data_IF_622017276001
#
_entry.id   IF_622017276001
#
_cell.length_a   1.000
_cell.length_b   1.000
_cell.length_c   1.000
_cell.angle_alpha   90.00
_cell.angle_beta   90.00
_cell.angle_gamma   90.00
#
_symmetry.space_group_name_H-M   'P 1'
#
loop_
_entity.id
_entity.type
_entity.pdbx_description
1 polymer ?
#
# COMPACT_ATOMS: atom_id res chain seq x y z
N UNK A 1 8.74 -47.35 19.03
CA UNK A 1 8.37 -47.16 17.59
C UNK A 1 7.60 -45.57 16.66
N UNK A 2 8.12 -44.29 16.75
CA UNK A 2 7.77 -43.74 15.91
C UNK A 2 8.81 -42.17 15.51
N UNK A 3 10.22 -42.98 15.09
CA UNK A 3 10.96 -42.35 14.08
C UNK A 3 10.32 -42.61 12.95
N UNK A 4 9.87 -41.49 12.53
CA UNK A 4 9.50 -41.42 10.62
C UNK A 4 9.92 -40.29 10.85
N UNK A 5 11.21 -40.32 10.29
CA UNK A 5 12.06 -38.96 8.79
C UNK A 5 11.29 -38.54 8.25
N UNK A 6 10.41 -37.81 8.70
CA UNK A 6 9.83 -36.96 7.33
C UNK A 6 11.31 -35.89 7.06
N UNK A 7 11.73 -36.52 5.93
CA UNK A 7 12.59 -35.74 5.13
C UNK A 7 11.95 -34.21 4.96
N UNK A 8 12.51 -33.63 5.11
CA UNK A 8 12.75 -31.65 4.67
C UNK A 8 11.19 -31.57 3.72
N UNK A 9 10.35 -31.73 4.39
CA UNK A 9 9.34 -30.60 3.55
C UNK A 9 9.62 -29.07 3.67
N UNK A 10 10.77 -28.65 2.98
CA UNK A 10 11.07 -26.70 3.23
C UNK A 10 10.05 -26.26 4.11
N UNK A 11 10.63 -25.64 5.02
CA UNK A 11 9.56 -24.89 5.89
C UNK A 11 9.24 -23.82 5.41
N UNK A 12 9.13 -23.58 3.75
CA UNK A 12 8.59 -22.88 3.10
C UNK A 12 9.58 -21.29 2.79
N UNK A 13 10.73 -22.12 3.75
CA UNK A 13 11.63 -20.20 4.17
C UNK A 13 12.54 -20.29 2.56
N UNK A 14 13.10 -20.96 2.12
CA UNK A 14 13.65 -20.73 0.79
C UNK A 14 12.85 -20.25 -0.31
N UNK A 15 11.77 -21.16 -0.11
CA UNK A 15 10.63 -20.70 -1.39
C UNK A 15 10.78 -19.20 -1.23
N UNK A 16 10.01 -18.57 0.04
CA UNK A 16 9.75 -16.82 0.07
C UNK A 16 10.72 -16.34 0.07
N UNK A 17 12.06 -16.60 0.19
CA UNK A 17 13.46 -15.78 0.19
C UNK A 17 13.84 -15.44 -1.56
N UNK A 18 13.37 -16.69 -1.91
CA UNK A 18 13.57 -16.74 -3.91
C UNK A 18 12.55 -15.49 -4.06
N UNK A 19 11.13 -15.54 -3.76
CA UNK A 19 10.20 -14.87 -4.42
C UNK A 19 10.76 -13.35 -3.09
N UNK A 20 11.25 -12.87 -2.27
CA UNK A 20 11.66 -11.87 -1.81
C UNK A 20 12.75 -11.23 -2.88
N UNK A 21 13.32 -11.93 -3.07
CA UNK A 21 14.65 -11.47 -4.13
C UNK A 21 14.30 -11.16 -5.56
N UNK A 22 12.69 -11.72 -6.10
CA UNK A 22 12.33 -11.44 -7.42
C UNK A 22 11.26 -9.70 -7.06
N UNK A 23 10.74 -9.80 -5.83
CA UNK A 23 10.12 -8.57 -5.38
C UNK A 23 10.98 -7.64 -5.09
N UNK A 24 12.66 -7.31 -4.57
CA UNK A 24 13.86 -6.88 -4.58
C UNK A 24 14.12 -6.26 -6.05
N UNK A 25 14.07 -7.42 -6.82
CA UNK A 25 14.97 -7.02 -7.79
C UNK A 25 13.68 -6.35 -8.91
N UNK A 26 12.76 -6.25 -9.23
CA UNK A 26 11.31 -5.82 -9.14
C UNK A 26 10.86 -3.97 -9.20
N UNK A 27 11.30 -4.14 -7.87
CA UNK A 27 11.21 -2.27 -7.07
C UNK A 27 12.42 -1.87 -7.67
N UNK A 28 13.23 -2.23 -7.60
CA UNK A 28 15.14 -2.13 -8.10
C UNK A 28 14.86 -1.31 -9.52
N UNK A 29 13.98 -2.23 -10.11
CA UNK A 29 14.30 -2.25 -11.73
C UNK A 29 13.44 -0.78 -11.97
N UNK A 30 12.16 -0.92 -11.06
CA UNK A 30 10.91 0.11 -11.28
C UNK A 30 11.55 1.33 -10.97
N UNK A 31 12.42 1.15 -9.65
CA UNK A 31 12.94 2.97 -8.89
C UNK A 31 13.84 3.24 -9.73
N UNK A 32 15.23 2.50 -10.76
CA UNK A 32 16.00 2.89 -11.30
C UNK A 32 15.77 3.40 -12.38
N UNK A 33 14.45 2.68 -13.01
CA UNK A 33 13.63 3.57 -14.15
C UNK A 33 12.79 4.87 -14.27
N UNK A 34 12.80 4.60 -12.49
CA UNK A 34 12.31 6.19 -12.52
C UNK A 34 13.24 7.38 -12.09
N UNK A 35 14.26 6.93 -11.66
CA UNK A 35 15.44 7.98 -11.55
C UNK A 35 16.00 8.21 -12.77
N UNK A 36 15.88 7.36 -13.56
CA UNK A 36 16.67 7.42 -15.15
C UNK A 36 15.57 8.53 -15.69
N UNK A 37 14.19 8.43 -15.61
CA UNK A 37 13.34 9.68 -16.17
C UNK A 37 13.15 10.76 -15.72
N UNK A 38 14.33 11.24 -14.59
CA UNK A 38 14.04 12.11 -13.67
C UNK A 38 15.62 13.05 -14.35
N UNK A 39 16.85 11.99 -14.68
CA UNK A 39 17.93 12.65 -15.27
C UNK A 39 17.57 12.95 -16.67
N UNK A 40 17.33 11.89 -17.28
CA UNK A 40 16.96 12.62 -18.55
C UNK A 40 15.73 13.11 -18.94
N UNK A 41 15.82 14.07 -19.05
CA UNK A 41 14.77 15.26 -18.83
C UNK A 41 13.30 14.43 -20.19
N UNK A 42 12.18 14.22 -20.03
CA UNK A 42 11.37 14.04 -20.79
C UNK A 42 10.84 12.31 -20.99
N UNK A 43 11.35 11.23 -20.66
CA UNK A 43 10.93 10.14 -21.26
C UNK A 43 9.55 9.43 -19.81
N UNK A 44 8.23 10.50 -20.15
CA UNK A 44 6.69 9.94 -19.67
C UNK A 44 6.72 8.61 -20.37
N UNK A 45 7.53 7.63 -20.83
CA UNK A 45 7.10 6.13 -20.86
C UNK A 45 7.23 5.90 -20.05
N UNK A 46 9.04 5.85 -19.71
CA UNK A 46 10.15 5.35 -18.22
C UNK A 46 9.56 5.65 -17.17
N UNK A 47 8.87 7.09 -17.23
CA UNK A 47 8.10 7.13 -15.46
C UNK A 47 7.11 6.22 -15.39
N UNK A 48 6.26 5.85 -16.50
CA UNK A 48 5.48 5.20 -16.33
C UNK A 48 5.59 3.77 -16.47
N UNK A 49 6.32 2.87 -16.64
CA UNK A 49 6.65 1.46 -16.62
C UNK A 49 7.28 1.58 -15.80
N UNK A 50 8.28 2.36 -15.01
CA UNK A 50 9.01 2.25 -13.31
C UNK A 50 8.06 2.50 -12.49
N UNK A 51 6.69 3.19 -12.31
CA UNK A 51 5.48 2.91 -11.57
C UNK A 51 5.30 1.70 -11.58
N UNK A 52 4.70 1.64 -13.11
CA UNK A 52 3.89 0.14 -12.87
C UNK A 52 5.01 -1.36 -12.88
N UNK A 53 5.87 -1.17 -12.57
CA UNK A 53 7.07 -1.98 -11.77
C UNK A 53 7.06 -2.11 -10.65
N UNK A 54 7.16 -0.88 -10.15
CA UNK A 54 7.02 -0.94 -8.26
C UNK A 54 5.87 -1.43 -7.86
N UNK A 55 4.04 -1.24 -8.32
CA UNK A 55 3.25 -1.70 -8.47
C UNK A 55 3.41 -2.88 -7.98
N UNK A 56 3.94 -3.65 -9.72
CA UNK A 56 3.66 -5.19 -9.73
C UNK A 56 4.99 -5.67 -8.46
N UNK A 57 5.77 -5.53 -8.44
CA UNK A 57 6.47 -5.62 -7.40
C UNK A 57 5.91 -5.27 -5.79
N UNK A 58 5.32 -4.60 -5.65
CA UNK A 58 3.88 -4.35 -4.01
C UNK A 58 3.15 -5.41 -4.34
N UNK A 59 2.00 -5.48 -5.61
CA UNK A 59 1.41 -6.44 -5.91
C UNK A 59 1.69 -7.94 -5.19
N UNK A 60 3.10 -7.92 -5.65
CA UNK A 60 3.83 -9.19 -5.57
C UNK A 60 3.90 -10.09 -3.97
N UNK A 61 4.45 -8.98 -3.42
CA UNK A 61 4.72 -9.07 -1.86
C UNK A 61 3.37 -9.04 -1.19
N UNK A 62 2.55 -8.33 -1.88
CA UNK A 62 1.07 -8.72 -0.85
C UNK A 62 0.72 -10.11 -1.37
N UNK A 63 0.90 -10.86 -2.40
CA UNK A 63 0.38 -12.25 -2.48
C UNK A 63 1.99 -13.26 -1.91
N UNK A 64 2.72 -13.01 -1.78
CA UNK A 64 3.33 -13.92 -0.71
C UNK A 64 3.11 -13.60 0.75
N UNK A 65 2.79 -12.55 1.31
CA UNK A 65 2.53 -12.16 2.66
C UNK A 65 1.14 -12.39 2.84
N UNK A 66 0.07 -12.14 2.10
CA UNK A 66 -1.09 -12.45 2.27
C UNK A 66 -1.13 -14.17 2.17
N UNK A 67 -2.78 -14.82 3.78
CA UNK A 67 -2.60 -15.98 4.04
C UNK A 67 -3.52 -16.41 2.40
N UNK A 68 -3.12 -17.97 2.13
CA UNK A 68 -3.79 -18.67 1.04
C UNK A 68 -4.95 -18.02 0.59
N UNK A 69 -6.36 -18.14 2.07
CA UNK A 69 -7.75 -18.15 1.79
C UNK A 69 -7.96 -16.67 1.58
N UNK A 70 -6.86 -15.73 1.63
CA UNK A 70 -7.25 -13.68 1.26
C UNK A 70 -6.42 -14.00 -0.10
N UNK A 71 -5.73 -14.38 -1.08
CA UNK A 71 -5.00 -14.22 -2.56
C UNK A 71 -6.44 -14.51 -3.34
N UNK A 72 -7.60 -14.94 -2.71
CA UNK A 72 -8.55 -14.16 -4.12
C UNK A 72 -9.63 -13.10 -4.04
N UNK A 73 -9.25 -12.62 -3.14
CA UNK A 73 -9.63 -11.05 -2.81
C UNK A 73 -8.77 -10.16 -3.34
N UNK A 74 -7.40 -10.19 -2.72
CA UNK A 74 -6.60 -9.70 -3.70
C UNK A 74 -6.71 -9.68 -5.17
N UNK A 75 -6.95 -10.82 -6.17
CA UNK A 75 -7.40 -10.61 -7.04
C UNK A 75 -8.70 -10.32 -7.94
N UNK A 76 -9.50 -10.46 -7.12
CA UNK A 76 -10.82 -9.90 -6.99
C UNK A 76 -10.55 -7.95 -6.86
N UNK A 77 -9.32 -7.33 -6.00
CA UNK A 77 -9.47 -6.35 -6.29
C UNK A 77 -7.96 -5.79 -7.68
N UNK A 78 -7.83 -6.46 -8.01
CA UNK A 78 -6.82 -6.33 -9.24
C UNK A 78 -8.35 -5.79 -10.48
N UNK A 79 -8.76 -7.17 -10.63
CA UNK A 79 -9.87 -6.97 -11.01
C UNK A 79 -10.60 -5.69 -10.88
N UNK A 80 -11.22 -4.99 -9.87
CA UNK A 80 -12.03 -4.21 -9.86
C UNK A 80 -11.12 -2.97 -10.03
N UNK A 81 -9.55 -2.80 -10.01
CA UNK A 81 -9.14 -1.74 -10.44
C UNK A 81 -9.48 -1.72 -12.16
N UNK A 82 -9.02 -2.70 -12.79
CA UNK A 82 -9.16 -2.69 -13.72
C UNK A 82 -10.35 -2.40 -14.85
N UNK A 83 -11.03 -2.87 -13.80
CA UNK A 83 -12.44 -2.40 -14.47
C UNK A 83 -13.17 -0.84 -13.97
N UNK A 84 -12.69 -0.83 -13.42
CA UNK A 84 -13.04 0.79 -12.80
C UNK A 84 -12.42 1.59 -13.89
N UNK A 85 -11.06 1.21 -14.09
CA UNK A 85 -9.84 2.36 -15.09
C UNK A 85 -10.61 1.99 -16.15
N UNK A 86 -11.24 0.82 -17.38
CA UNK A 86 -11.66 0.72 -18.44
C UNK A 86 -12.54 1.33 -18.42
N UNK A 87 -13.99 1.26 -17.43
CA UNK A 87 -15.08 1.44 -17.69
C UNK A 87 -15.75 2.71 -17.44
N UNK A 88 -14.72 3.15 -16.02
CA UNK A 88 -15.97 4.09 -15.54
C UNK A 88 -14.84 5.19 -15.41
N UNK A 89 -13.59 5.18 -15.01
CA UNK A 89 -12.50 6.36 -15.03
C UNK A 89 -12.15 7.12 -16.05
N UNK A 90 -11.73 6.25 -17.19
CA UNK A 90 -11.34 6.41 -18.69
C UNK A 90 -12.59 6.85 -19.41
N UNK A 91 -13.72 6.56 -19.31
CA UNK A 91 -14.87 6.92 -20.24
C UNK A 91 -15.70 8.03 -19.70
N UNK A 92 -15.76 8.29 -18.11
CA UNK A 92 -16.35 9.14 -17.84
C UNK A 92 -15.61 10.13 -18.02
N UNK A 93 -14.43 10.44 -18.36
CA UNK A 93 -13.59 11.55 -17.29
C UNK A 93 -13.79 12.00 -16.24
N UNK A 94 -13.70 11.67 -15.48
CA UNK A 94 -13.48 12.46 -14.21
C UNK A 94 -12.51 12.88 -13.53
N UNK A 95 -12.43 13.82 -12.61
CA UNK A 95 -11.53 14.66 -12.41
C UNK A 95 -10.42 13.89 -11.15
N UNK A 96 -9.14 14.33 -11.11
CA UNK A 96 -8.93 14.04 -10.66
C UNK A 96 -8.28 13.82 -8.92
N UNK A 97 -9.48 14.58 -8.48
CA UNK A 97 -9.84 14.79 -7.44
C UNK A 97 -10.98 13.58 -7.17
N UNK A 98 -11.81 13.04 -7.65
CA UNK A 98 -13.06 12.18 -8.15
C UNK A 98 -12.18 10.70 -7.85
N UNK A 99 -11.47 10.62 -8.58
CA UNK A 99 -10.78 9.76 -9.22
C UNK A 99 -10.19 9.06 -7.67
N UNK A 100 -9.43 10.47 -7.12
CA UNK A 100 -8.80 9.72 -5.67
C UNK A 100 -9.70 9.83 -4.47
N UNK A 101 -10.89 10.14 -4.39
CA UNK A 101 -11.59 9.94 -3.21
C UNK A 101 -12.02 8.23 -3.43
N UNK A 102 -12.02 7.76 -4.61
CA UNK A 102 -12.73 6.79 -4.98
C UNK A 102 -11.50 5.86 -4.87
N UNK A 103 -10.43 6.13 -5.16
CA UNK A 103 -9.11 4.85 -4.89
C UNK A 103 -9.17 5.11 -2.90
N UNK A 104 -8.79 5.83 -2.88
CA UNK A 104 -9.51 6.11 -0.71
C UNK A 104 -10.14 5.00 -0.50
N UNK A 105 -11.41 4.92 -1.36
CA UNK A 105 -12.22 4.54 -0.23
C UNK A 105 -12.11 3.00 -0.96
N UNK A 106 -12.01 2.50 -2.05
CA UNK A 106 -11.74 1.02 -2.40
C UNK A 106 -10.43 1.22 -1.65
N UNK A 107 -9.19 1.45 -1.06
CA UNK A 107 -8.49 0.78 -0.39
C UNK A 107 -8.84 0.95 0.95
N UNK A 108 -9.46 1.63 1.35
CA UNK A 108 -9.99 1.37 2.91
C UNK A 108 -11.25 0.18 2.87
N UNK A 109 -11.84 -0.28 1.69
CA UNK A 109 -13.04 -1.04 1.90
C UNK A 109 -11.97 -2.62 1.45
N UNK A 110 -10.87 -2.33 0.94
CA UNK A 110 -10.10 -3.62 0.70
C UNK A 110 -9.12 -4.19 2.03
N UNK A 111 -8.84 -2.72 2.78
CA UNK A 111 -8.47 -3.60 4.29
C UNK A 111 -9.69 -4.19 4.77
N UNK A 112 -10.57 -3.97 5.35
CA UNK A 112 -11.81 -4.83 5.76
C UNK A 112 -12.03 -5.94 4.92
N UNK A 113 -11.91 -6.34 3.78
CA UNK A 113 -12.64 -7.11 2.74
C UNK A 113 -11.37 -8.29 3.12
N UNK A 114 -10.04 -8.01 3.70
CA UNK A 114 -8.84 -8.89 3.50
C UNK A 114 -9.59 -9.81 5.01
N UNK A 115 -10.57 -9.28 5.81
CA UNK A 115 -10.42 -9.85 6.97
C UNK A 115 -9.84 -9.02 8.35
N UNK A 116 -8.95 -7.85 8.30
CA UNK A 116 -8.34 -6.79 9.06
C UNK A 116 -9.74 -6.22 9.97
N UNK A 117 -9.39 -5.72 10.76
CA UNK A 117 -9.79 -5.13 12.16
C UNK A 117 -9.38 -3.90 12.46
N UNK A 118 -9.93 -2.78 13.35
CA UNK A 118 -9.84 -2.05 14.46
C UNK A 118 -9.10 -2.50 15.63
N UNK A 119 -8.69 -3.60 15.54
CA UNK A 119 -8.56 -4.26 17.20
C UNK A 119 -7.33 -4.39 16.49
N UNK A 120 -5.56 -4.44 17.41
CA UNK A 120 -4.63 -4.74 17.52
C UNK A 120 -4.56 -6.44 17.75
N UNK A 121 -5.42 -6.90 18.12
CA UNK A 121 -5.40 -8.43 18.30
C UNK A 121 -5.70 -9.35 17.09
N UNK A 122 -5.75 -8.42 15.99
CA UNK A 122 -6.38 -8.82 14.65
C UNK A 122 -5.08 -8.78 13.56
N UNK A 123 -4.12 -8.09 14.19
CA UNK A 123 -2.91 -8.50 13.11
C UNK A 123 -2.01 -8.86 13.04
N UNK A 124 -1.86 -9.65 12.09
CA UNK A 124 -1.08 -11.08 11.46
C UNK A 124 0.50 -10.88 11.49
N UNK A 125 0.93 -10.98 13.32
CA UNK A 125 2.20 -10.49 12.71
C UNK A 125 2.95 -11.43 11.96
N UNK A 126 2.64 -12.59 12.21
CA UNK A 126 3.12 -14.06 11.55
C UNK A 126 3.32 -13.98 10.21
N UNK A 127 3.07 -13.10 9.74
CA UNK A 127 3.41 -12.35 8.25
C UNK A 127 4.18 -11.64 8.09
N UNK A 128 5.22 -11.22 9.20
CA UNK A 128 6.38 -10.56 9.34
C UNK A 128 7.36 -11.44 9.30
N UNK A 129 6.94 -12.96 9.29
CA UNK A 129 8.05 -13.45 9.68
C UNK A 129 8.14 -14.63 8.71
N UNK A 130 7.72 -14.23 7.13
CA UNK A 130 7.34 -14.91 5.84
C UNK A 130 9.07 -14.96 5.60
N UNK A 131 10.07 -16.14 5.82
CA UNK A 131 11.41 -15.70 4.79
C UNK A 131 12.43 -15.97 6.04
N UNK A 132 12.37 -15.25 7.49
CA UNK A 132 12.96 -15.29 8.54
C UNK A 132 12.99 -16.73 8.92
N UNK A 133 14.37 -17.03 9.23
CA UNK A 133 14.38 -18.19 10.16
C UNK A 133 15.06 -17.09 11.78
N UNK A 134 15.35 -16.53 11.59
CA UNK A 134 15.36 -15.90 13.03
C UNK A 134 14.57 -14.70 13.55
N UNK A 135 14.36 -14.24 14.68
CA UNK A 135 13.73 -12.70 14.81
C UNK A 135 14.77 -11.96 14.45
N UNK A 136 13.95 -11.03 13.69
CA UNK A 136 14.93 -9.50 13.18
C UNK A 136 13.94 -8.90 13.53
N UNK A 137 13.81 -7.56 14.21
CA UNK A 137 12.45 -6.54 14.80
C UNK A 137 12.32 -6.46 13.28
N UNK A 138 13.30 -5.28 12.69
CA UNK A 138 12.78 -4.57 11.93
C UNK A 138 12.27 -4.95 10.59
N UNK A 139 12.62 -6.31 9.95
CA UNK A 139 11.96 -6.53 8.62
C UNK A 139 10.70 -7.22 9.34
N UNK A 140 10.36 -7.69 10.50
CA UNK A 140 9.57 -8.17 10.40
C UNK A 140 8.09 -7.20 11.29
N UNK A 141 8.41 -6.06 11.59
CA UNK A 141 7.33 -5.03 11.78
C UNK A 141 7.47 -4.57 10.19
N UNK A 142 8.21 -3.83 9.97
CA UNK A 142 7.86 -3.59 8.09
C UNK A 142 6.94 -4.86 7.42
N UNK A 143 7.20 -5.91 7.77
CA UNK A 143 6.26 -6.77 6.50
C UNK A 143 4.69 -6.93 7.16
N UNK A 144 5.05 -7.21 8.66
CA UNK A 144 3.75 -7.03 9.40
C UNK A 144 2.82 -5.55 8.68
N UNK A 145 3.28 -4.35 8.91
CA UNK A 145 2.66 -3.33 8.58
C UNK A 145 2.17 -3.38 7.33
N UNK A 146 3.33 -3.97 5.99
CA UNK A 146 2.96 -4.03 4.66
C UNK A 146 1.77 -4.91 4.66
N UNK A 147 1.76 -5.75 5.17
CA UNK A 147 0.48 -6.93 5.12
C UNK A 147 -0.90 -6.41 5.48
N UNK A 148 -0.62 -5.89 6.74
CA UNK A 148 -1.56 -5.17 7.34
C UNK A 148 -2.50 -4.05 6.40
N UNK A 149 -1.96 -2.91 6.21
CA UNK A 149 -2.04 -2.12 5.12
C UNK A 149 -2.12 -1.96 3.22
N UNK A 150 -1.69 -3.12 3.57
CA UNK A 150 -1.00 -3.74 1.98
C UNK A 150 -2.30 -3.24 1.07
N UNK A 151 -3.78 -3.24 1.15
CA UNK A 151 -4.87 -2.37 0.47
C UNK A 151 -4.74 -1.42 0.27
N UNK A 152 -4.92 0.24 1.33
CA UNK A 152 -4.69 1.24 1.55
C UNK A 152 -3.60 1.56 0.18
N UNK A 153 -2.19 0.53 0.47
CA UNK A 153 -0.77 1.04 -0.22
C UNK A 153 -1.22 0.61 -1.55
N UNK A 154 -1.43 -0.35 -2.17
CA UNK A 154 -1.97 -1.13 -3.19
C UNK A 154 -2.65 0.03 -3.81
N UNK A 155 -3.75 0.25 -3.15
CA UNK A 155 -4.87 1.64 -4.23
C UNK A 155 -3.97 2.99 -4.24
N UNK A 156 -3.37 3.06 -3.29
CA UNK A 156 -2.81 4.66 -3.62
C UNK A 156 -1.54 4.42 -4.77
N UNK A 157 -0.96 3.06 -4.56
CA UNK A 157 0.69 3.14 -5.86
C UNK A 157 -0.22 2.85 -6.85
N UNK A 158 -1.30 2.31 -6.79
CA UNK A 158 -2.28 2.14 -8.49
C UNK A 158 -2.74 3.67 -9.00
N UNK A 159 -2.98 4.40 -7.85
CA UNK A 159 -3.60 5.70 -7.99
C UNK A 159 -2.59 6.50 -8.83
N UNK A 160 -1.79 6.66 -8.27
CA UNK A 160 -0.37 7.16 -8.76
C UNK A 160 0.18 6.76 -9.98
N UNK A 161 -0.46 5.35 -9.88
CA UNK A 161 0.48 5.08 -11.71
C UNK A 161 -0.42 5.38 -12.32
N UNK A 162 -1.75 5.06 -12.10
CA UNK A 162 -3.01 5.93 -12.95
C UNK A 162 -2.68 6.91 -13.65
N UNK A 163 -2.73 7.92 -12.71
CA UNK A 163 -2.77 9.42 -12.55
C UNK A 163 -1.43 10.39 -13.43
N UNK A 164 -0.93 9.41 -13.82
CA UNK A 164 0.99 9.33 -14.02
C UNK A 164 0.93 8.54 -15.53
N UNK A 165 0.00 8.36 -15.32
CA UNK A 165 -0.09 7.41 -17.32
C UNK A 165 -1.77 8.06 -18.24
N UNK A 166 -2.17 8.74 -17.35
CA UNK A 166 -3.35 9.36 -17.77
C UNK A 166 -2.85 11.05 -18.05
N UNK A 167 -2.65 11.56 -16.96
CA UNK A 167 -2.12 13.04 -17.20
C UNK A 167 -0.65 13.19 -17.33
N UNK A 168 -0.48 14.12 -18.14
CA UNK A 168 0.95 14.45 -18.57
C UNK A 168 1.66 15.74 -17.46
N UNK A 169 0.33 16.01 -16.63
CA UNK A 169 0.81 17.27 -15.87
C UNK A 169 0.88 17.02 -14.41
N UNK A 170 2.45 17.36 -14.33
CA UNK A 170 2.29 17.29 -12.44
C UNK A 170 1.61 17.48 -11.33
N UNK A 171 0.78 18.40 -11.90
CA UNK A 171 -0.53 19.35 -11.28
C UNK A 171 -0.95 18.80 -10.61
N UNK A 172 -1.69 17.49 -11.75
CA UNK A 172 -2.79 16.55 -11.12
C UNK A 172 -2.18 15.80 -10.11
N UNK A 173 -1.50 15.41 -10.01
CA UNK A 173 -0.52 14.46 -9.26
C UNK A 173 -0.49 15.00 -7.66
N UNK A 174 0.21 16.34 -7.75
CA UNK A 174 -0.07 17.62 -6.97
C UNK A 174 -1.36 17.71 -5.94
N UNK A 175 -2.51 18.15 -7.02
CA UNK A 175 -4.14 17.48 -6.73
C UNK A 175 -4.14 16.86 -5.90
N UNK A 176 -4.19 15.77 -6.56
CA UNK A 176 -4.57 14.17 -6.07
C UNK A 176 -3.91 14.20 -5.15
N UNK A 177 -2.45 14.19 -4.66
CA UNK A 177 -1.86 14.30 -3.44
C UNK A 177 -2.52 14.67 -2.00
N UNK A 178 -2.72 16.17 -2.47
CA UNK A 178 -3.36 17.28 -1.42
C UNK A 178 -4.65 16.62 -1.39
N UNK A 179 -6.07 16.12 -1.89
CA UNK A 179 -7.28 15.64 -2.07
C UNK A 179 -6.89 14.28 -1.21
N UNK A 180 -6.29 13.27 -1.16
CA UNK A 180 -5.84 12.59 -0.76
C UNK A 180 -5.46 12.43 0.83
N UNK A 181 -4.63 13.73 1.12
CA UNK A 181 -4.03 14.02 2.49
C UNK A 181 -5.42 14.78 3.41
N UNK A 182 -6.12 15.63 2.47
CA UNK A 182 -8.01 16.00 3.25
C UNK A 182 -8.14 14.82 3.56
N UNK A 183 -8.38 14.03 2.52
CA UNK A 183 -9.36 12.75 2.71
C UNK A 183 -9.14 11.95 3.62
N UNK A 184 -7.33 11.76 4.06
CA UNK A 184 -7.15 10.50 5.28
C UNK A 184 -7.41 12.00 6.15
N UNK A 185 -7.33 12.89 6.36
CA UNK A 185 -7.12 13.77 7.65
C UNK A 185 -8.74 13.98 8.65
N UNK A 186 -9.65 13.80 7.65
CA UNK A 186 -11.07 13.76 8.17
C UNK A 186 -11.11 12.74 9.27
N UNK A 187 -11.26 11.45 9.08
CA UNK A 187 -11.62 10.25 10.18
C UNK A 187 -10.67 10.42 11.19
N UNK A 188 -9.01 10.94 11.38
CA UNK A 188 -7.96 11.03 11.99
C UNK A 188 -8.17 12.35 12.97
N UNK A 189 -8.93 13.01 12.32
CA UNK A 189 -9.35 14.38 13.06
C UNK A 189 -10.46 14.37 14.18
N UNK A 190 -10.96 13.49 13.29
CA UNK A 190 -12.96 13.06 14.36
C UNK A 190 -12.25 12.57 14.96
N UNK A 191 -11.74 11.13 15.13
CA UNK A 191 -11.02 10.23 16.27
C UNK A 191 -10.27 11.27 17.33
N UNK A 192 -9.60 11.73 16.87
CA UNK A 192 -8.90 13.08 18.03
C UNK A 192 -9.45 13.54 18.71
N UNK A 193 -10.24 14.61 18.13
CA UNK A 193 -11.86 15.35 18.61
C UNK A 193 -11.96 14.39 19.58
N UNK A 194 -13.08 13.19 19.43
CA UNK A 194 -13.93 12.08 20.24
C UNK A 194 -12.84 11.81 21.60
N UNK A 195 -11.62 11.18 21.32
CA UNK A 195 -10.43 10.67 22.28
C UNK A 195 -10.44 11.56 22.97
N UNK A 196 -10.00 12.72 22.83
CA UNK A 196 -10.22 14.26 23.52
C UNK A 196 -10.65 14.33 24.53
N UNK A 197 -12.67 15.03 23.38
CA UNK A 197 -13.38 15.40 24.42
C UNK A 197 -13.95 13.78 25.49
N UNK A 198 -14.06 12.82 25.31
CA UNK A 198 -13.79 11.52 26.10
C UNK A 198 -13.42 11.34 27.13
N UNK A 199 -11.31 11.81 26.63
CA UNK A 199 -10.55 11.61 27.89
C UNK A 199 -10.79 10.89 28.86
N UNK A 200 -12.24 11.40 29.77
CA UNK A 200 -12.52 11.14 31.43
C UNK A 200 -13.50 10.09 31.56
N UNK A 201 -14.08 9.43 30.19
CA UNK A 201 -15.39 8.43 30.08
C UNK A 201 -14.24 6.87 30.43
N UNK A 202 -14.80 6.11 31.04
CA UNK A 202 -14.22 5.01 31.25
C UNK A 202 -14.14 4.03 30.04
N UNK A 203 -13.14 3.31 29.82
CA UNK A 203 -12.70 2.51 28.50
C UNK A 203 -12.97 3.50 27.20
N UNK A 204 -12.76 4.86 27.50
CA UNK A 204 -12.13 5.01 26.44
C UNK A 204 -10.44 4.93 25.37
N UNK A 205 -9.87 4.73 26.36
CA UNK A 205 -8.56 4.17 26.02
C UNK A 205 -8.15 2.92 25.52
N UNK A 206 -9.06 2.38 25.76
CA UNK A 206 -8.78 0.51 25.76
C UNK A 206 -10.07 0.35 24.13
N UNK A 207 -11.16 1.06 23.96
CA UNK A 207 -11.81 0.95 22.59
C UNK A 207 -11.13 1.81 21.79
N UNK A 208 -10.89 3.65 22.14
CA UNK A 208 -10.45 3.98 21.02
C UNK A 208 -9.34 4.30 20.39
N UNK A 209 -7.78 4.27 21.47
CA UNK A 209 -6.51 3.52 21.15
C UNK A 209 -5.86 2.94 20.25
N UNK A 210 -6.80 1.59 19.73
CA UNK A 210 -6.39 0.75 18.74
C UNK A 210 -6.78 1.62 17.29
N UNK A 211 -8.20 2.21 17.24
CA UNK A 211 -8.81 2.57 16.46
C UNK A 211 -7.50 3.74 16.12
N UNK A 212 -7.10 4.66 16.85
CA UNK A 212 -6.34 6.00 16.72
C UNK A 212 -5.47 5.55 16.19
N UNK A 213 -4.74 4.42 16.82
CA UNK A 213 -3.46 3.80 16.49
C UNK A 213 -3.53 3.46 14.60
N UNK A 214 -4.75 2.82 14.42
CA UNK A 214 -4.31 2.20 13.01
C UNK A 214 -4.69 3.30 12.69
N UNK A 215 -5.62 4.86 12.44
CA UNK A 215 -5.45 6.07 11.79
C UNK A 215 -4.17 6.53 11.70
N UNK A 216 -3.56 6.43 12.90
CA UNK A 216 -2.24 7.60 12.74
C UNK A 216 -1.15 6.43 11.72
N UNK A 217 -1.26 5.39 11.67
CA UNK A 217 -0.57 4.41 10.44
C UNK A 217 -0.99 4.32 9.42
N UNK A 218 -2.22 4.77 9.00
CA UNK A 218 -2.83 5.01 7.82
C UNK A 218 -1.85 6.44 7.32
N UNK A 219 -2.36 7.19 8.31
CA UNK A 219 -1.51 8.52 7.98
C UNK A 219 -0.03 8.70 7.51
N UNK A 220 0.93 8.25 8.58
CA UNK A 220 2.13 7.77 8.15
C UNK A 220 2.58 7.09 6.94
N UNK A 221 1.81 6.37 6.69
CA UNK A 221 1.70 5.50 5.25
C UNK A 221 1.79 5.88 4.06
N UNK A 222 0.63 7.25 3.81
CA UNK A 222 -0.08 7.88 3.29
C UNK A 222 0.75 9.06 2.87
N UNK A 223 1.86 9.76 4.12
CA UNK A 223 2.29 10.53 4.23
C UNK A 223 3.75 10.44 3.21
N UNK A 224 3.90 9.05 3.79
CA UNK A 224 5.02 8.43 3.27
C UNK A 224 5.14 8.36 1.62
N UNK A 225 3.83 7.67 1.09
CA UNK A 225 4.04 7.73 -0.29
C UNK A 225 4.04 9.27 -0.98
N UNK A 226 2.81 9.91 -0.67
CA UNK A 226 2.52 11.52 -0.63
C UNK A 226 4.20 12.13 -1.32
N UNK A 227 4.82 11.94 0.30
CA UNK A 227 6.28 12.35 0.01
C UNK A 227 6.95 11.46 -0.94
N UNK A 228 7.11 10.25 -1.36
CA UNK A 228 8.02 10.12 -2.57
C UNK A 228 7.61 10.39 -3.56
N UNK A 229 6.40 10.48 -3.66
CA UNK A 229 5.73 11.08 -5.25
C UNK A 229 5.87 12.26 -5.42
N UNK A 230 6.05 13.47 -4.65
CA UNK A 230 6.20 14.62 -4.43
C UNK A 230 7.37 14.73 -4.82
N UNK A 231 8.42 13.95 -4.17
CA UNK A 231 9.97 14.23 -4.16
C UNK A 231 10.46 13.90 -5.84
N UNK A 232 9.52 13.04 -6.42
CA UNK A 232 9.72 12.48 -7.55
C UNK A 232 9.18 13.31 -8.94
N UNK A 233 8.40 14.02 -8.33
CA UNK A 233 7.65 15.19 -8.96
C UNK A 233 8.43 16.79 -9.42
N UNK A 234 9.22 16.73 -8.08
CA UNK A 234 9.89 18.45 -8.01
C UNK A 234 10.89 18.73 -8.55
N UNK A 235 11.84 17.16 -8.51
CA UNK A 235 12.54 16.95 -10.34
C UNK A 235 12.85 17.29 -11.38
N UNK A 236 11.56 17.47 -11.49
CA UNK A 236 11.15 17.74 -13.02
C UNK A 236 11.36 19.23 -13.62
N UNK A 237 10.57 19.80 -12.12
CA UNK A 237 10.60 21.43 -12.50
C UNK A 237 11.72 23.07 -12.58
N UNK A 238 12.79 21.73 -11.80
CA UNK A 238 14.12 22.73 -11.56
C UNK A 238 15.16 22.52 -12.68
N UNK A 239 14.88 21.57 -13.73
CA UNK A 239 15.82 21.99 -15.10
C UNK A 239 15.41 22.40 -16.22
#
# INVERSE_FOLDING_TARGET
>A
PWQRDSKDISKGVIEARFVHVFVLGILFTGTKDLLKSQVIAADFTIKTVGLWEIYSGLVLLAALLFRPHNLPVLVLSLLIQTLMTKFIWKPLRHDAAEITIMHYWFGQAFFYFQGNSNNIATVDVSAGFVGLDTYMEVPAAFLTAFATFAGPVLWASHLVSFLSSETRSGSALSHACFCYALTCSFPVSAYIILVTSLRHHLFIWSVFSPKLLYEGMHVLITAAICVFFTAMDQTNTKS
#
